data_IF_324214109969
#
_entry.id   IF_324214109969
#
_cell.length_a   1.000
_cell.length_b   1.000
_cell.length_c   1.000
_cell.angle_alpha   90.00
_cell.angle_beta   90.00
_cell.angle_gamma   90.00
#
_symmetry.space_group_name_H-M   'P 1'
#
loop_
_entity.id
_entity.type
_entity.pdbx_description
1 polymer ?
#
# COMPACT_ATOMS: atom_id res chain seq x y z
N UNK A 1 -1.76 -20.46 -8.11
CA UNK A 1 -0.79 -20.69 -7.94
C UNK A 1 -0.62 -20.36 -6.52
N UNK A 2 0.61 -21.27 -5.82
CA UNK A 2 1.02 -21.29 -4.43
C UNK A 2 0.95 -20.08 -3.67
N UNK A 3 1.16 -19.86 -2.30
CA UNK A 3 1.22 -19.01 -1.66
C UNK A 3 2.80 -18.58 -1.29
N UNK A 4 3.64 -19.65 -1.64
CA UNK A 4 5.28 -19.65 -2.42
C UNK A 4 5.41 -18.63 -3.55
N UNK A 5 4.96 -19.02 -4.60
CA UNK A 5 5.01 -18.18 -5.94
C UNK A 5 4.87 -16.46 -5.86
N UNK A 6 3.73 -16.32 -5.01
CA UNK A 6 3.62 -15.01 -4.71
C UNK A 6 4.65 -14.23 -3.68
N UNK A 7 4.72 -15.04 -2.86
CA UNK A 7 5.64 -14.32 -1.83
C UNK A 7 7.21 -14.52 -2.16
N UNK A 8 7.32 -14.84 -3.60
CA UNK A 8 9.07 -15.11 -4.14
C UNK A 8 8.59 -13.93 -5.26
N UNK A 9 7.28 -13.74 -6.07
CA UNK A 9 7.12 -12.81 -7.16
C UNK A 9 7.35 -11.61 -5.99
N UNK A 10 6.87 -10.89 -5.04
CA UNK A 10 7.02 -9.55 -4.95
C UNK A 10 8.77 -9.34 -4.03
N UNK A 11 9.43 -10.08 -3.51
CA UNK A 11 10.64 -10.66 -3.28
C UNK A 11 11.34 -9.84 -4.79
N UNK A 12 11.31 -10.60 -6.07
CA UNK A 12 11.84 -10.50 -6.81
C UNK A 12 11.58 -8.60 -7.29
N UNK A 13 10.26 -8.53 -7.22
CA UNK A 13 9.85 -7.03 -7.83
C UNK A 13 10.93 -6.11 -7.14
N UNK A 14 10.82 -6.05 -5.55
CA UNK A 14 11.84 -5.10 -4.60
C UNK A 14 12.96 -5.63 -5.39
N UNK A 15 13.83 -6.44 -5.59
CA UNK A 15 15.43 -6.70 -5.99
C UNK A 15 15.26 -5.65 -7.20
N UNK A 16 14.70 -5.70 -8.37
CA UNK A 16 14.41 -5.52 -9.37
C UNK A 16 14.57 -4.06 -9.46
N UNK A 17 13.43 -2.93 -8.57
CA UNK A 17 13.43 -2.05 -8.06
C UNK A 17 14.48 -1.79 -7.19
N UNK A 18 15.34 -2.65 -6.73
CA UNK A 18 16.70 -1.95 -5.63
C UNK A 18 15.87 -1.14 -4.88
N UNK A 19 14.82 -1.92 -3.98
CA UNK A 19 14.05 -1.29 -3.27
C UNK A 19 14.19 -1.94 -1.76
N UNK A 20 14.73 -1.10 -0.49
CA UNK A 20 14.30 -2.08 0.88
C UNK A 20 13.05 -1.81 1.32
N UNK A 21 12.17 -2.70 2.00
CA UNK A 21 11.42 -2.93 2.28
C UNK A 21 11.24 -2.82 4.28
N UNK A 22 11.10 -1.92 4.79
CA UNK A 22 11.10 -2.33 6.21
C UNK A 22 9.37 -2.01 6.75
N UNK A 23 9.55 -3.23 7.92
CA UNK A 23 8.16 -3.47 8.80
C UNK A 23 8.47 -3.37 10.23
N UNK A 24 7.18 -2.03 10.89
CA UNK A 24 7.76 -2.11 11.48
C UNK A 24 5.49 -2.08 12.70
N UNK A 25 5.72 -2.78 13.57
CA UNK A 25 4.40 -3.06 14.12
C UNK A 25 4.05 -2.00 14.92
N UNK A 26 3.10 -1.20 14.45
CA UNK A 26 2.39 -0.61 14.94
C UNK A 26 1.55 -0.03 16.16
N UNK A 27 0.62 -1.65 16.59
CA UNK A 27 0.05 -1.99 17.50
C UNK A 27 -1.23 -2.74 16.89
N UNK A 28 -1.52 -3.16 17.85
CA UNK A 28 -3.16 -3.91 17.60
C UNK A 28 -4.46 -2.32 18.04
N UNK A 29 -4.79 -1.93 16.88
CA UNK A 29 -6.00 -0.99 16.99
C UNK A 29 -6.73 -0.99 15.48
N UNK A 30 -8.10 -0.16 15.88
CA UNK A 30 -9.24 -0.04 15.02
C UNK A 30 -8.04 0.80 13.60
N UNK A 31 -7.81 0.47 12.12
CA UNK A 31 -7.36 0.78 11.26
C UNK A 31 -8.33 1.99 10.61
N UNK A 32 -9.43 1.88 10.51
CA UNK A 32 -10.52 2.70 9.75
C UNK A 32 -11.10 3.62 11.29
N UNK A 33 -11.92 4.88 10.64
CA UNK A 33 -12.38 5.68 11.45
C UNK A 33 -13.84 4.91 12.15
N UNK A 34 -14.53 4.20 11.12
CA UNK A 34 -15.49 3.52 11.84
C UNK A 34 -15.24 2.33 11.89
N UNK A 35 -14.42 1.50 11.85
CA UNK A 35 -13.94 0.22 12.15
C UNK A 35 -14.08 -0.21 13.96
N UNK A 36 -14.94 -1.41 13.88
CA UNK A 36 -15.50 -2.00 15.21
C UNK A 36 -14.32 -3.09 16.00
N UNK A 37 -13.68 -3.24 15.19
CA UNK A 37 -12.83 -4.42 15.16
C UNK A 37 -11.23 -4.31 14.97
N UNK A 38 -10.62 -4.07 16.32
CA UNK A 38 -9.08 -3.86 16.01
C UNK A 38 -8.39 -5.23 15.50
N UNK A 39 -7.28 -4.76 14.36
CA UNK A 39 -6.36 -5.25 14.10
C UNK A 39 -5.37 -5.51 13.91
N UNK A 40 -3.99 -5.89 14.15
CA UNK A 40 -2.58 -5.79 13.60
C UNK A 40 -2.29 -4.70 12.91
N UNK A 41 -1.82 -3.31 12.91
CA UNK A 41 -1.81 -2.48 12.35
C UNK A 41 -0.34 -2.29 12.49
N UNK A 42 0.64 -2.44 10.71
CA UNK A 42 1.95 -2.21 10.23
C UNK A 42 2.17 -0.97 9.63
N UNK A 43 3.25 -0.23 9.83
CA UNK A 43 3.72 0.75 9.51
C UNK A 43 5.34 0.48 8.66
N UNK A 44 4.40 0.40 7.05
CA UNK A 44 5.57 -0.09 5.96
C UNK A 44 5.93 1.30 5.77
N UNK A 45 7.77 1.11 5.53
CA UNK A 45 8.41 2.23 4.80
C UNK A 45 9.43 1.06 3.86
N UNK A 46 9.58 2.12 2.53
CA UNK A 46 9.91 1.80 1.47
C UNK A 46 11.10 2.64 1.57
N UNK A 47 12.66 1.89 0.80
CA UNK A 47 13.93 3.10 0.60
C UNK A 47 14.77 2.44 -0.47
N UNK A 48 14.56 3.22 -1.28
CA UNK A 48 15.85 3.47 -2.39
C UNK A 48 16.84 4.14 -2.61
N UNK A 49 18.20 4.00 -3.42
CA UNK A 49 18.50 5.00 -3.87
C UNK A 49 18.32 5.36 -5.12
N UNK A 50 17.87 6.93 -5.94
CA UNK A 50 17.97 7.33 -7.15
C UNK A 50 19.08 7.64 -7.62
N UNK A 51 19.79 7.06 -8.71
CA UNK A 51 20.78 7.77 -9.56
C UNK A 51 22.19 8.24 -8.66
N UNK A 52 22.21 9.11 -8.69
CA UNK A 52 23.56 9.49 -7.72
C UNK A 52 23.11 10.66 -6.82
N UNK A 53 21.59 10.65 -6.40
CA UNK A 53 21.56 11.58 -5.49
C UNK A 53 21.85 11.09 -3.99
N UNK A 54 22.28 11.79 -3.51
CA UNK A 54 22.64 11.59 -1.92
C UNK A 54 21.64 11.44 -0.57
N UNK A 55 20.72 11.85 -1.74
CA UNK A 55 19.28 11.43 -0.86
C UNK A 55 18.72 9.99 -0.94
N UNK A 56 18.28 9.69 -0.06
CA UNK A 56 17.48 8.59 -0.56
C UNK A 56 16.08 8.62 -0.33
N UNK A 57 15.09 8.48 -1.50
CA UNK A 57 13.57 8.43 -1.57
C UNK A 57 13.20 7.70 -0.56
N UNK A 58 12.42 7.71 -0.06
CA UNK A 58 11.26 7.02 1.39
C UNK A 58 10.06 7.25 0.50
N UNK A 59 9.07 6.15 0.99
CA UNK A 59 7.30 5.87 0.92
C UNK A 59 7.33 4.92 2.17
N UNK A 60 6.39 5.80 2.87
CA UNK A 60 5.70 4.95 3.89
C UNK A 60 4.23 5.26 3.79
N UNK A 61 3.95 3.69 4.44
CA UNK A 61 2.43 3.52 4.17
C UNK A 61 2.17 2.66 5.40
N UNK A 62 0.62 2.96 5.78
CA UNK A 62 0.18 2.15 7.19
C UNK A 62 -0.75 1.02 6.36
N UNK A 63 -0.77 0.12 7.03
CA UNK A 63 -1.69 -1.05 6.80
C UNK A 63 -1.83 -2.01 7.70
N UNK A 64 -3.04 -2.07 8.05
CA UNK A 64 -4.42 -2.88 8.04
C UNK A 64 -4.05 -4.56 8.09
N UNK A 65 -3.75 -5.60 8.65
CA UNK A 65 -3.86 -6.58 8.47
C UNK A 65 -5.26 -6.86 8.01
N UNK A 66 -5.33 -7.98 7.81
CA UNK A 66 -6.69 -9.09 7.49
C UNK A 66 -7.07 -9.42 9.43
N UNK A 67 -8.25 -9.50 9.38
CA UNK A 67 -8.71 -10.11 10.70
C UNK A 67 -8.50 -11.56 11.19
N UNK A 68 -8.36 -12.53 10.19
CA UNK A 68 -7.87 -14.01 10.01
C UNK A 68 -6.45 -14.28 10.53
N UNK A 69 -5.67 -13.22 9.80
CA UNK A 69 -4.10 -13.38 9.83
C UNK A 69 -3.80 -12.45 11.10
N UNK A 70 -4.47 -12.01 11.90
CA UNK A 70 -4.49 -10.83 13.08
C UNK A 70 -4.00 -11.90 14.03
N UNK A 71 -3.31 -11.52 14.87
CA UNK A 71 -2.73 -12.49 16.21
C UNK A 71 -2.69 -11.21 17.29
N UNK A 72 -2.74 -10.21 17.31
CA UNK A 72 -2.91 -9.09 18.47
C UNK A 72 -1.52 -9.15 18.79
N UNK A 73 -0.23 -9.54 18.35
CA UNK A 73 0.36 -9.87 18.65
C UNK A 73 1.94 -8.99 17.79
N UNK A 74 1.21 -8.87 16.56
CA UNK A 74 1.94 -9.03 15.49
C UNK A 74 3.09 -9.55 14.66
N UNK A 75 2.98 -10.30 15.46
CA UNK A 75 4.26 -11.76 14.75
C UNK A 75 4.03 -12.03 13.56
N UNK A 76 2.61 -12.00 12.88
CA UNK A 76 2.38 -12.15 11.40
C UNK A 76 2.54 -11.43 10.59
N UNK A 77 3.80 -10.78 10.59
CA UNK A 77 4.39 -9.50 9.59
C UNK A 77 3.77 -9.94 8.26
N UNK A 78 3.25 -8.65 7.44
CA UNK A 78 2.96 -8.96 6.13
C UNK A 78 3.65 -9.42 5.17
N UNK A 79 3.52 -10.46 4.39
CA UNK A 79 4.63 -10.07 3.06
C UNK A 79 4.59 -8.89 2.32
N UNK A 80 5.99 -9.04 1.41
CA UNK A 80 6.20 -7.69 0.26
C UNK A 80 4.89 -7.81 -0.33
N UNK A 81 4.62 -8.93 -0.91
CA UNK A 81 3.41 -9.24 -2.08
C UNK A 81 2.49 -8.79 -1.26
N UNK A 82 1.97 -9.02 -0.34
CA UNK A 82 0.35 -8.33 0.51
C UNK A 82 0.45 -7.08 0.69
N UNK A 83 1.21 -6.58 0.19
CA UNK A 83 1.63 -5.34 1.27
C UNK A 83 1.78 -4.40 -0.94
N UNK A 84 2.18 -4.67 -1.82
CA UNK A 84 2.64 -4.33 -2.96
C UNK A 84 0.81 -4.59 -3.82
N UNK A 85 0.62 -5.34 -3.40
CA UNK A 85 -0.65 -5.89 -4.19
C UNK A 85 -1.69 -4.97 -3.77
N UNK A 86 -1.52 -4.34 -2.12
CA UNK A 86 -2.53 -3.38 -1.59
C UNK A 86 -2.00 -1.96 -2.17
N UNK A 87 -1.41 -1.67 -2.69
CA UNK A 87 -0.49 0.17 -3.08
C UNK A 87 -1.86 0.33 -4.15
N UNK A 88 -2.13 1.70 -4.28
CA UNK A 88 -2.64 1.96 -5.57
C UNK A 88 -1.78 2.33 -6.77
N UNK A 89 -2.47 1.07 -7.50
CA UNK A 89 -1.36 0.80 -9.24
C UNK A 89 -1.94 1.77 -9.80
N UNK A 90 -2.87 2.51 -10.06
CA UNK A 90 -3.93 3.62 -11.23
C UNK A 90 -4.14 4.84 -10.62
N UNK A 91 -4.14 5.54 -11.56
CA UNK A 91 -4.57 6.85 -11.45
C UNK A 91 -5.86 6.63 -10.98
N UNK A 92 -6.45 7.56 -9.40
CA UNK A 92 -7.82 7.44 -8.89
C UNK A 92 -8.84 8.26 -9.64
N UNK A 93 -8.12 9.45 -10.58
CA UNK A 93 -9.14 10.29 -11.57
C UNK A 93 -9.76 10.98 -10.54
N UNK A 94 -10.55 11.84 -10.89
CA UNK A 94 -11.65 13.04 -10.65
C UNK A 94 -12.74 12.00 -9.41
N UNK A 95 -12.97 13.17 -8.37
CA UNK A 95 -13.78 12.76 -7.68
C UNK A 95 -14.81 12.13 -7.77
N UNK A 96 -15.37 12.59 -9.14
CA UNK A 96 -16.76 12.27 -9.64
C UNK A 96 -16.51 11.07 -9.92
N UNK A 97 -15.58 11.00 -10.88
CA UNK A 97 -15.18 9.59 -11.06
C UNK A 97 -15.19 8.47 -10.16
N UNK A 98 -14.42 8.70 -9.24
CA UNK A 98 -14.36 7.87 -8.04
C UNK A 98 -15.75 7.58 -7.28
N UNK A 99 -16.45 8.84 -7.21
CA UNK A 99 -18.07 8.44 -6.48
C UNK A 99 -18.97 7.45 -7.77
N UNK A 100 -18.50 7.61 -8.89
CA UNK A 100 -19.39 6.66 -9.55
C UNK A 100 -19.01 5.19 -10.03
N UNK A 101 -17.65 5.04 -9.77
CA UNK A 101 -17.24 3.75 -10.03
C UNK A 101 -16.99 2.81 -8.29
N UNK A 102 -17.51 3.55 -7.09
CA UNK A 102 -17.66 2.65 -6.17
C UNK A 102 -18.75 3.28 -5.73
N UNK A 103 -19.80 3.80 -6.40
CA UNK A 103 -21.12 4.14 -5.65
C UNK A 103 -21.13 4.65 -4.91
N UNK A 104 -20.24 5.62 -3.97
CA UNK A 104 -20.12 6.99 -3.61
C UNK A 104 -21.04 7.79 -3.88
N UNK A 105 -21.50 8.72 -2.65
CA UNK A 105 -22.16 10.08 -3.05
C UNK A 105 -21.21 11.43 -3.59
N UNK A 106 -21.32 12.07 -4.46
CA UNK A 106 -20.39 13.20 -5.01
C UNK A 106 -20.77 14.07 -3.50
N UNK A 107 -21.78 14.43 -2.88
CA UNK A 107 -21.75 15.62 -1.65
C UNK A 107 -21.56 14.81 -0.32
N UNK A 108 -20.55 13.60 -0.42
CA UNK A 108 -20.33 13.02 0.62
C UNK A 108 -19.23 13.43 1.08
N UNK A 109 -18.76 13.94 2.09
CA UNK A 109 -17.19 14.80 2.61
C UNK A 109 -16.25 13.55 3.00
N UNK A 110 -17.14 12.14 3.65
CA UNK A 110 -16.43 11.15 3.76
C UNK A 110 -15.61 10.72 2.69
N UNK A 111 -16.35 10.46 1.81
CA UNK A 111 -15.68 10.10 0.39
C UNK A 111 -14.67 10.80 -0.08
N UNK A 112 -15.01 12.07 -0.07
CA UNK A 112 -14.11 13.12 -1.01
C UNK A 112 -12.26 12.87 0.27
N UNK A 113 -12.81 13.15 1.25
CA UNK A 113 -11.79 12.56 2.62
C UNK A 113 -10.66 10.97 1.57
N UNK A 114 -11.75 10.16 1.53
CA UNK A 114 -10.70 8.52 1.29
C UNK A 114 -10.46 9.38 -0.51
N UNK A 115 -11.22 9.48 -1.21
CA UNK A 115 -10.40 9.93 -2.41
C UNK A 115 -9.03 10.31 -2.08
N UNK A 116 -8.77 11.86 -1.62
CA UNK A 116 -7.72 12.63 -1.44
C UNK A 116 -6.82 12.03 -0.87
N UNK A 117 -7.26 10.62 0.46
CA UNK A 117 -6.19 9.83 0.52
C UNK A 117 -5.62 8.98 -0.07
N UNK A 118 -6.42 8.09 -1.10
CA UNK A 118 -5.85 7.66 -2.11
C UNK A 118 -5.21 8.37 -3.32
N UNK A 119 -5.42 9.48 -4.00
CA UNK A 119 -4.81 10.69 -4.68
C UNK A 119 -3.18 10.99 -3.69
N UNK A 120 -3.39 11.14 -2.55
CA UNK A 120 -2.13 11.15 -1.77
C UNK A 120 -1.38 10.21 -1.69
N UNK A 121 -1.79 8.76 -1.42
CA UNK A 121 -0.77 7.43 -2.25
C UNK A 121 -0.69 7.38 -3.30
N UNK A 122 -1.50 7.66 -4.41
CA UNK A 122 -0.91 7.24 -5.52
C UNK A 122 0.41 8.53 -6.36
N UNK A 123 0.10 9.38 -5.21
CA UNK A 123 1.31 10.27 -5.33
C UNK A 123 3.04 9.78 -5.15
N UNK A 124 2.78 9.31 -4.20
CA UNK A 124 3.64 8.95 -3.27
C UNK A 124 4.06 7.55 -4.00
N UNK A 125 3.36 6.84 -4.55
CA UNK A 125 3.67 5.32 -5.33
C UNK A 125 4.28 6.00 -6.87
N UNK A 126 3.74 7.11 -7.31
CA UNK A 126 3.94 7.62 -8.72
C UNK A 126 5.50 8.35 -8.21
N UNK A 127 5.62 9.28 -7.21
CA UNK A 127 6.88 9.67 -7.05
C UNK A 127 8.02 8.58 -6.97
N UNK A 128 7.51 7.78 -5.98
CA UNK A 128 8.58 6.59 -5.56
C UNK A 128 9.04 5.31 -7.11
N UNK A 129 8.22 4.96 -8.17
CA UNK A 129 8.57 4.10 -8.66
C UNK A 129 8.52 5.24 -10.39
N UNK A 130 9.01 4.14 -11.30
CA UNK A 130 8.45 4.65 -12.31
C UNK A 130 7.45 3.78 -13.19
N UNK A 131 6.73 4.57 -14.20
CA UNK A 131 5.64 4.08 -15.31
C UNK A 131 5.72 2.41 -15.48
N UNK A 132 7.13 2.16 -15.67
CA UNK A 132 7.05 1.00 -16.15
C UNK A 132 7.31 -0.49 -14.78
N UNK A 133 7.72 0.08 -13.61
CA UNK A 133 7.58 -0.41 -12.34
C UNK A 133 6.32 -0.48 -12.29
N UNK A 134 5.57 0.74 -12.00
CA UNK A 134 4.24 0.68 -11.68
C UNK A 134 3.38 -0.05 -12.82
N UNK A 135 3.30 -0.32 -14.21
CA UNK A 135 3.08 -1.25 -14.67
C UNK A 135 3.33 -3.03 -14.29
N UNK A 136 4.31 -3.34 -14.12
CA UNK A 136 4.62 -4.38 -13.34
C UNK A 136 4.11 -4.45 -12.12
N UNK A 137 3.47 -3.25 -11.13
CA UNK A 137 3.10 -3.94 -10.10
C UNK A 137 1.92 -4.06 -10.21
N UNK A 138 1.50 -3.55 -11.57
CA UNK A 138 -0.04 -3.59 -12.02
C UNK A 138 -0.37 -5.17 -12.25
N UNK A 139 0.74 -5.74 -12.73
CA UNK A 139 0.57 -7.47 -13.12
C UNK A 139 0.97 -8.02 -11.75
N UNK A 140 1.12 -7.63 -10.55
CA UNK A 140 0.80 -8.19 -9.41
C UNK A 140 -0.33 -8.39 -8.64
N UNK A 141 -0.76 -9.73 -9.06
CA UNK A 141 -1.98 -9.96 -8.42
C UNK A 141 -2.59 -11.35 -7.79
#
# INVERSE_FOLDING_TARGET
MSDYQYRAQGKSFLAKCKAKMTVRYLGYRPHFDDDKESRDVFGITFRRMRGSCSIAHRFGITFGQSTADSTGSGDNKPSAYAVLTCLTKRDPGTFEEFCAEYGYDTDSRKAEKTHKAVVAEWNQVKGFFTDDEITALAEIN
#
